data_IF_460149570845
#
_entry.id   IF_460149570845
#
_cell.length_a   1.000
_cell.length_b   1.000
_cell.length_c   1.000
_cell.angle_alpha   90.00
_cell.angle_beta   90.00
_cell.angle_gamma   90.00
#
_symmetry.space_group_name_H-M   'P 1'
#
loop_
_entity.id
_entity.type
_entity.pdbx_description
1 polymer ?
#
# COMPACT_ATOMS: atom_id res chain seq x y z
N UNK A 1 22.26 -41.31 42.15
CA UNK A 1 20.52 -40.81 42.04
C UNK A 1 20.55 -39.37 41.71
N UNK A 2 20.86 -39.04 40.19
CA UNK A 2 21.14 -37.63 39.65
C UNK A 2 19.92 -37.47 39.12
N UNK A 3 19.39 -36.36 39.66
CA UNK A 3 18.07 -35.60 39.44
C UNK A 3 18.35 -34.88 37.95
N UNK A 4 17.73 -35.48 36.68
CA UNK A 4 17.93 -35.33 35.63
C UNK A 4 17.26 -33.45 35.77
N UNK A 5 17.76 -32.43 35.32
CA UNK A 5 17.33 -31.29 35.47
C UNK A 5 16.45 -30.58 34.17
N UNK A 6 15.26 -31.16 34.31
CA UNK A 6 14.31 -30.45 33.52
C UNK A 6 14.29 -29.02 32.78
N UNK A 7 15.46 -28.42 32.59
CA UNK A 7 14.93 -27.43 31.86
C UNK A 7 13.48 -26.90 31.28
N UNK A 8 12.79 -26.69 31.79
CA UNK A 8 11.53 -26.38 31.60
C UNK A 8 11.24 -24.95 30.34
N UNK A 9 11.65 -25.03 29.10
CA UNK A 9 12.06 -24.12 28.03
C UNK A 9 10.47 -22.97 28.39
N UNK A 10 9.97 -21.93 29.36
CA UNK A 10 9.28 -20.86 28.93
C UNK A 10 9.19 -20.87 27.68
N UNK A 11 7.90 -21.20 27.25
CA UNK A 11 7.67 -20.41 25.93
C UNK A 11 8.21 -19.17 25.50
N UNK A 12 8.75 -19.06 24.53
CA UNK A 12 8.96 -17.32 24.26
C UNK A 12 7.98 -16.75 23.99
N UNK A 13 7.89 -15.42 25.09
CA UNK A 13 6.27 -14.58 24.89
C UNK A 13 6.32 -14.04 23.24
N UNK A 14 4.96 -14.34 23.31
CA UNK A 14 5.10 -13.95 22.11
C UNK A 14 4.89 -12.69 21.61
N UNK A 15 5.82 -12.39 20.56
CA UNK A 15 5.60 -10.57 20.50
C UNK A 15 4.54 -9.95 20.23
N UNK A 16 4.64 -8.40 20.94
CA UNK A 16 3.51 -6.91 21.16
C UNK A 16 3.82 -6.09 20.81
N UNK A 17 2.56 -5.51 19.83
CA UNK A 17 3.03 -4.14 19.79
C UNK A 17 2.99 -3.14 21.53
N UNK A 18 3.69 -2.44 21.52
CA UNK A 18 4.04 -1.96 22.74
C UNK A 18 3.31 -0.69 23.30
N UNK A 19 2.75 -0.15 22.19
CA UNK A 19 1.58 0.95 22.46
C UNK A 19 0.26 0.74 21.16
N UNK A 20 -0.73 1.00 21.34
CA UNK A 20 -2.11 1.23 20.52
C UNK A 20 -1.42 2.02 19.66
N UNK A 21 -0.73 3.20 19.63
CA UNK A 21 -0.19 4.43 18.40
C UNK A 21 1.04 3.71 17.55
N UNK A 22 1.78 2.54 18.19
CA UNK A 22 2.52 1.81 17.18
C UNK A 22 1.57 1.18 16.23
N UNK A 23 1.03 0.32 16.97
CA UNK A 23 -0.15 -0.50 15.74
C UNK A 23 -0.61 0.40 14.80
N UNK A 24 -1.41 1.51 15.09
CA UNK A 24 -2.33 2.85 14.50
C UNK A 24 -1.20 2.84 13.08
N UNK A 25 0.10 3.13 13.53
CA UNK A 25 1.04 3.53 12.24
C UNK A 25 1.30 2.62 11.51
N UNK A 26 1.26 1.06 12.42
CA UNK A 26 1.65 0.42 11.56
C UNK A 26 0.37 -0.20 10.05
N UNK A 27 -0.56 -0.30 11.01
CA UNK A 27 -2.01 -0.24 10.34
C UNK A 27 -1.93 0.97 9.17
N UNK A 28 -1.61 2.01 9.12
CA UNK A 28 -2.01 3.60 8.35
C UNK A 28 -0.67 3.05 7.25
N UNK A 29 0.52 2.68 7.63
CA UNK A 29 1.62 2.09 6.97
C UNK A 29 1.20 1.46 6.14
N UNK A 30 0.59 0.28 6.54
CA UNK A 30 -0.05 -0.96 5.51
C UNK A 30 -0.59 -0.53 4.73
N UNK A 31 -2.06 0.57 4.79
CA UNK A 31 -2.90 0.85 4.25
C UNK A 31 -2.60 1.90 3.02
N UNK A 32 -1.54 2.78 3.28
CA UNK A 32 -1.14 3.64 2.82
C UNK A 32 -0.13 3.32 1.54
N UNK A 33 -0.25 2.62 0.48
CA UNK A 33 0.29 1.94 -0.30
C UNK A 33 0.53 2.89 -1.68
N UNK A 34 0.99 2.41 -2.47
CA UNK A 34 1.03 2.69 -3.95
C UNK A 34 -0.31 3.04 -5.14
N UNK A 35 -1.64 2.28 -4.43
CA UNK A 35 -2.66 2.38 -5.10
C UNK A 35 -3.56 3.74 -4.67
N UNK A 36 -2.92 4.08 -3.22
CA UNK A 36 -3.45 5.26 -2.95
C UNK A 36 -3.33 6.63 -3.91
N UNK A 37 -2.27 6.61 -4.24
CA UNK A 37 -1.11 8.42 -5.00
C UNK A 37 -1.88 7.70 -6.54
N UNK A 38 -1.91 6.69 -7.23
CA UNK A 38 -1.94 6.35 -8.81
C UNK A 38 -3.73 5.56 -8.93
N UNK A 39 -3.77 4.92 -8.10
CA UNK A 39 -5.08 4.19 -8.23
C UNK A 39 -6.23 4.94 -8.43
N UNK A 40 -6.32 5.34 -6.83
CA UNK A 40 -7.83 6.19 -6.46
C UNK A 40 -7.54 7.35 -7.15
N UNK A 41 -6.99 8.25 -7.71
CA UNK A 41 -7.45 9.57 -8.51
C UNK A 41 -7.56 9.04 -9.68
N UNK A 42 -7.37 7.98 -10.39
CA UNK A 42 -7.73 8.00 -11.62
C UNK A 42 -9.34 7.16 -12.10
N UNK A 43 -9.34 6.03 -10.67
CA UNK A 43 -10.62 5.24 -10.40
C UNK A 43 -11.75 5.53 -10.01
N UNK A 44 -11.38 7.44 -9.58
CA UNK A 44 -12.31 8.56 -9.13
C UNK A 44 -12.85 9.27 -10.39
N UNK A 45 -12.01 9.42 -11.59
CA UNK A 45 -11.90 10.40 -12.26
C UNK A 45 -13.14 9.33 -13.38
N UNK A 46 -12.44 8.04 -13.72
CA UNK A 46 -13.24 7.49 -14.43
C UNK A 46 -14.58 7.14 -13.97
N UNK A 47 -14.80 7.37 -12.72
CA UNK A 47 -16.35 6.76 -12.32
C UNK A 47 -16.93 8.09 -12.26
N UNK A 48 -16.85 8.89 -12.28
CA UNK A 48 -17.49 10.04 -12.34
C UNK A 48 -17.10 11.04 -11.41
N UNK A 49 -15.77 11.54 -11.46
CA UNK A 49 -14.94 12.44 -10.79
C UNK A 49 -15.39 12.84 -9.38
N UNK A 50 -16.27 14.08 -9.20
CA UNK A 50 -16.16 14.24 -7.45
C UNK A 50 -18.11 13.45 -7.16
N UNK A 51 -18.62 12.83 -8.31
CA UNK A 51 -19.71 12.10 -7.66
C UNK A 51 -19.39 11.07 -7.05
N UNK A 52 -18.18 10.42 -7.50
CA UNK A 52 -17.93 8.95 -6.84
C UNK A 52 -17.38 9.18 -5.47
N UNK A 53 -17.02 10.13 -5.17
CA UNK A 53 -17.10 10.34 -3.88
C UNK A 53 -18.65 9.88 -2.95
N UNK A 54 -19.24 9.47 -3.31
CA UNK A 54 -20.71 9.05 -2.10
C UNK A 54 -20.55 7.67 -2.64
N UNK A 55 -20.64 6.97 -3.73
CA UNK A 55 -20.35 5.59 -3.62
C UNK A 55 -18.86 5.41 -2.52
N UNK A 56 -17.73 5.93 -2.45
CA UNK A 56 -17.04 5.96 -1.87
C UNK A 56 -16.95 6.13 -0.71
N UNK A 57 -17.78 7.05 -0.09
CA UNK A 57 -17.98 6.90 1.54
C UNK A 57 -18.82 6.22 1.75
N UNK A 58 -19.89 5.66 0.89
CA UNK A 58 -20.84 4.41 0.95
C UNK A 58 -20.10 3.25 1.23
N UNK A 59 -19.04 2.92 0.62
CA UNK A 59 -17.95 1.50 0.71
C UNK A 59 -17.65 1.98 1.75
N UNK A 60 -17.10 2.74 2.41
CA UNK A 60 -16.08 2.95 3.56
C UNK A 60 -17.08 3.10 4.74
N UNK A 61 -17.96 3.53 5.16
CA UNK A 61 -18.94 3.44 5.78
C UNK A 61 -19.64 1.70 6.52
N UNK A 62 -20.27 1.30 4.94
CA UNK A 62 -21.21 0.27 5.18
C UNK A 62 -20.06 -0.97 5.21
N UNK A 63 -19.02 -0.70 4.21
CA UNK A 63 -18.15 -2.27 4.35
C UNK A 63 -16.32 -2.32 5.00
N UNK A 64 -16.02 -0.74 4.06
CA UNK A 64 -14.70 -0.71 5.10
C UNK A 64 -14.56 -0.68 6.38
N UNK A 65 -15.00 -0.01 7.03
CA UNK A 65 -14.90 -0.18 8.44
C UNK A 65 -15.32 -1.20 9.50
N UNK A 66 -16.65 -2.02 8.58
CA UNK A 66 -16.78 -3.19 9.58
C UNK A 66 -16.21 -4.08 9.15
N UNK A 67 -15.94 -4.17 8.08
CA UNK A 67 -14.82 -5.36 8.03
C UNK A 67 -13.54 -5.51 8.59
N UNK A 68 -13.06 -3.91 8.71
CA UNK A 68 -12.04 -3.81 9.25
C UNK A 68 -12.00 -3.80 10.73
N UNK A 69 -13.23 -3.65 11.51
CA UNK A 69 -13.37 -4.40 13.14
C UNK A 69 -13.41 -5.46 12.37
N UNK A 70 -14.18 -6.68 12.07
CA UNK A 70 -14.33 -8.05 12.10
C UNK A 70 -12.56 -8.27 12.07
N UNK A 71 -11.93 -7.78 10.88
CA UNK A 71 -10.71 -8.66 10.85
C UNK A 71 -9.99 -8.13 12.19
N UNK A 72 -9.87 -6.83 12.62
CA UNK A 72 -9.60 -6.69 13.91
C UNK A 72 -9.54 -7.74 14.91
N UNK A 73 -11.18 -7.83 14.96
CA UNK A 73 -11.39 -8.20 16.28
C UNK A 73 -11.31 -10.36 16.08
N UNK A 74 -10.99 -10.08 14.95
CA UNK A 74 -10.62 -11.94 14.65
C UNK A 74 -9.09 -12.07 14.75
N UNK A 75 -7.97 -11.26 14.77
CA UNK A 75 -6.76 -11.60 15.05
C UNK A 75 -6.66 -11.37 16.03
N UNK A 76 -7.41 -10.46 16.98
CA UNK A 76 -7.03 -10.04 18.17
C UNK A 76 -7.68 -11.20 19.52
N UNK A 77 -8.81 -11.73 18.94
CA UNK A 77 -9.53 -13.12 19.36
C UNK A 77 -8.73 -14.50 19.25
N UNK A 78 -8.48 -14.38 18.45
CA UNK A 78 -7.71 -16.01 17.91
C UNK A 78 -6.03 -16.03 17.89
N UNK A 79 -5.56 -15.08 18.10
CA UNK A 79 -4.05 -14.82 18.15
C UNK A 79 -3.49 -15.18 17.09
N UNK A 80 -3.62 -15.52 16.04
CA UNK A 80 -3.18 -16.33 15.41
C UNK A 80 -2.79 -16.00 14.04
N UNK A 81 -2.11 -16.68 13.07
CA UNK A 81 -2.37 -16.08 11.57
C UNK A 81 -3.53 -16.07 10.66
N UNK A 82 -3.73 -15.28 9.16
CA UNK A 82 -5.36 -15.38 8.93
C UNK A 82 -5.88 -17.05 9.15
N UNK A 83 -5.20 -18.13 8.51
CA UNK A 83 -5.64 -19.37 8.27
C UNK A 83 -6.12 -20.13 9.30
N UNK A 84 -4.73 -19.73 11.02
CA UNK A 84 -4.93 -20.21 12.26
C UNK A 84 -6.35 -19.62 13.05
N UNK A 85 -6.54 -18.57 12.68
CA UNK A 85 -7.73 -17.70 13.14
C UNK A 85 -9.01 -18.25 12.44
N UNK A 86 -9.15 -18.32 11.22
CA UNK A 86 -10.21 -19.02 10.55
C UNK A 86 -10.40 -20.20 11.04
N UNK A 87 -10.00 -21.65 11.18
CA UNK A 87 -9.47 -22.80 11.60
C UNK A 87 -10.42 -23.06 13.02
N UNK A 88 -10.27 -21.69 14.07
CA UNK A 88 -10.41 -21.65 14.93
C UNK A 88 -12.00 -21.53 15.04
N UNK A 89 -12.59 -21.04 14.04
CA UNK A 89 -14.15 -20.68 14.11
C UNK A 89 -14.44 -21.98 13.15
N UNK A 90 -13.93 -22.23 12.49
CA UNK A 90 -14.44 -23.74 11.75
C UNK A 90 -13.36 -24.20 11.18
N UNK A 91 -13.24 -25.68 10.86
CA UNK A 91 -12.43 -25.87 9.93
C UNK A 91 -12.71 -26.33 8.49
N UNK A 92 -13.85 -25.80 8.21
CA UNK A 92 -13.75 -25.53 6.42
C UNK A 92 -12.96 -23.84 6.49
N UNK A 93 -12.90 -22.96 7.64
CA UNK A 93 -12.67 -21.74 7.13
C UNK A 93 -11.21 -21.52 7.07
N UNK A 94 -10.23 -22.91 7.30
CA UNK A 94 -9.36 -22.55 6.81
C UNK A 94 -8.83 -22.37 5.57
N UNK A 95 -9.44 -22.97 4.35
CA UNK A 95 -9.83 -22.49 3.08
C UNK A 95 -9.44 -20.66 2.68
N UNK A 96 -10.07 -20.28 3.91
CA UNK A 96 -10.45 -18.59 3.40
C UNK A 96 -9.00 -17.75 3.93
N UNK A 97 -8.74 -18.87 4.92
CA UNK A 97 -7.58 -17.99 5.68
C UNK A 97 -6.04 -18.17 4.79
N UNK A 98 -5.80 -19.45 3.83
CA UNK A 98 -5.02 -19.88 2.98
C UNK A 98 -5.30 -19.36 1.83
N UNK A 99 -6.78 -18.53 1.40
CA UNK A 99 -6.71 -18.08 0.11
C UNK A 99 -6.41 -16.44 0.08
N UNK A 100 -6.66 -15.76 1.33
CA UNK A 100 -6.12 -14.88 1.63
C UNK A 100 -4.32 -14.41 1.63
N UNK A 101 -3.84 -15.89 2.16
CA UNK A 101 -2.40 -15.90 2.41
C UNK A 101 -1.52 -15.77 1.12
N UNK A 102 -3.00 -16.65 0.06
CA UNK A 102 -2.15 -16.82 -1.21
C UNK A 102 -2.30 -15.69 -2.02
N UNK A 103 -3.61 -14.88 -2.12
CA UNK A 103 -3.50 -12.97 -2.34
C UNK A 103 -2.09 -12.70 -1.82
N UNK A 104 -1.81 -12.49 -0.89
CA UNK A 104 -1.11 -11.87 -0.18
C UNK A 104 1.18 -12.31 -0.58
N UNK A 105 0.57 -13.66 -0.95
CA UNK A 105 2.01 -13.91 -1.65
C UNK A 105 1.70 -13.71 -2.79
N UNK A 106 1.22 -13.59 -3.81
CA UNK A 106 0.95 -13.15 -5.71
C UNK A 106 1.62 -12.08 -5.28
N UNK A 107 1.17 -10.77 -4.39
CA UNK A 107 1.15 -9.08 -4.27
C UNK A 107 2.74 -9.61 -4.16
N UNK A 108 3.57 -9.96 -2.76
CA UNK A 108 5.01 -10.01 -2.71
C UNK A 108 6.09 -10.67 -3.47
N UNK A 109 5.43 -11.20 -5.02
CA UNK A 109 5.94 -11.77 -6.07
C UNK A 109 6.38 -10.75 -6.71
N UNK A 110 5.08 -9.16 -6.94
CA UNK A 110 5.41 -8.31 -8.16
C UNK A 110 5.35 -6.86 -7.47
N UNK A 111 5.13 -6.33 -6.31
CA UNK A 111 4.85 -5.50 -5.64
C UNK A 111 6.55 -5.19 -5.42
N UNK A 112 7.18 -5.86 -4.54
CA UNK A 112 8.88 -5.37 -4.75
C UNK A 112 9.35 -4.76 -6.00
N UNK A 113 8.84 -5.30 -6.93
CA UNK A 113 9.76 -5.17 -8.63
C UNK A 113 9.39 -3.58 -8.87
N UNK A 114 8.27 -2.98 -7.89
CA UNK A 114 7.48 -1.53 -8.59
C UNK A 114 8.08 -0.89 -7.47
N UNK A 115 8.38 -1.07 -6.15
CA UNK A 115 9.24 -0.30 -4.93
C UNK A 115 10.54 0.05 -5.75
N UNK A 116 11.39 -1.17 -6.46
CA UNK A 116 12.64 -0.71 -6.80
C UNK A 116 12.40 -0.24 -7.97
N UNK A 117 11.65 -0.15 -8.89
CA UNK A 117 11.56 0.93 -9.73
C UNK A 117 11.21 2.76 -9.30
N UNK A 118 10.38 2.90 -8.20
CA UNK A 118 10.14 4.04 -7.67
C UNK A 118 12.15 4.40 -6.73
N UNK A 119 12.36 3.42 -6.50
CA UNK A 119 14.09 3.88 -6.07
C UNK A 119 15.03 4.15 -6.82
N UNK A 120 14.42 3.53 -8.13
CA UNK A 120 15.02 3.67 -9.32
C UNK A 120 15.07 4.99 -9.83
N UNK A 121 13.82 5.46 -10.18
CA UNK A 121 13.07 6.88 -10.42
C UNK A 121 13.97 7.75 -9.57
N UNK A 122 14.04 7.61 -8.50
CA UNK A 122 14.46 9.23 -7.37
C UNK A 122 15.74 9.00 -7.88
N UNK A 123 16.36 8.19 -8.23
CA UNK A 123 18.20 8.65 -8.77
C UNK A 123 18.13 9.03 -10.03
N UNK A 124 17.05 8.68 -10.85
CA UNK A 124 17.03 8.86 -12.31
C UNK A 124 16.87 10.32 -11.94
N UNK A 125 15.31 11.18 -11.12
CA UNK A 125 15.09 12.40 -10.89
C UNK A 125 16.49 13.62 -10.49
N UNK A 126 17.93 13.55 -10.53
CA UNK A 126 18.77 14.14 -10.10
C UNK A 126 18.94 14.84 -11.15
N UNK A 127 18.97 13.96 -12.40
CA UNK A 127 19.33 14.25 -13.93
C UNK A 127 18.61 14.64 -14.98
N UNK A 128 17.53 13.97 -14.48
CA UNK A 128 16.14 13.48 -15.40
C UNK A 128 16.80 12.53 -16.83
N UNK A 129 17.22 11.50 -16.72
CA UNK A 129 17.62 10.47 -17.13
C UNK A 129 16.48 9.91 -18.06
N UNK A 130 15.28 10.14 -18.20
CA UNK A 130 14.83 9.75 -18.59
C UNK A 130 14.50 10.62 -20.05
N UNK A 131 15.03 11.92 -20.35
CA UNK A 131 15.22 12.90 -21.24
C UNK A 131 14.12 13.40 -21.43
N UNK A 132 14.23 13.47 -23.23
CA UNK A 132 12.39 14.21 -24.14
C UNK A 132 11.55 13.40 -24.52
N UNK A 133 11.83 12.20 -23.88
CA UNK A 133 10.37 11.00 -24.55
C UNK A 133 10.11 9.95 -23.17
N UNK A 134 9.66 10.46 -21.59
CA UNK A 134 9.79 9.14 -20.99
C UNK A 134 8.94 7.92 -21.36
N UNK A 135 7.90 7.95 -22.45
CA UNK A 135 7.41 6.55 -22.55
C UNK A 135 8.77 6.09 -23.37
N UNK A 136 9.16 6.45 -24.22
CA UNK A 136 10.31 5.53 -24.58
C UNK A 136 11.27 5.12 -23.62
N UNK A 137 11.63 5.75 -22.90
CA UNK A 137 12.73 5.69 -21.95
C UNK A 137 12.39 4.32 -21.13
N UNK A 138 10.84 4.57 -20.44
CA UNK A 138 10.45 4.00 -19.61
C UNK A 138 10.25 2.12 -20.48
N UNK A 139 9.84 2.12 -21.71
CA UNK A 139 9.65 0.89 -22.26
C UNK A 139 11.43 0.45 -22.63
N UNK A 140 11.69 0.73 -23.49
CA UNK A 140 13.18 0.56 -24.44
C UNK A 140 14.23 0.45 -23.51
N UNK A 141 14.97 1.99 -22.89
CA UNK A 141 15.68 1.83 -22.02
C UNK A 141 15.16 1.38 -20.63
N UNK A 142 14.49 1.77 -20.06
CA UNK A 142 14.44 0.81 -18.33
C UNK A 142 14.04 -0.26 -18.29
N UNK A 143 12.88 -0.73 -19.26
CA UNK A 143 12.18 -1.91 -19.15
C UNK A 143 13.08 -3.29 -19.98
N UNK A 144 13.52 -2.70 -21.00
CA UNK A 144 13.84 -3.13 -22.19
C UNK A 144 13.03 -4.44 -22.58
N UNK A 145 11.55 -3.94 -23.06
CA UNK A 145 10.65 -4.89 -23.06
C UNK A 145 10.84 -5.22 -24.38
N UNK A 146 10.72 -6.63 -24.23
CA UNK A 146 10.88 -7.51 -25.44
C UNK A 146 9.61 -8.03 -26.51
N UNK A 147 9.59 -8.25 -27.08
CA UNK A 147 8.27 -8.84 -27.58
C UNK A 147 7.77 -10.31 -27.34
N UNK A 148 8.80 -11.21 -26.76
CA UNK A 148 8.37 -12.08 -26.58
C UNK A 148 8.39 -12.50 -24.61
N UNK A 149 8.88 -14.02 -24.15
CA UNK A 149 9.24 -14.58 -23.44
C UNK A 149 10.38 -14.51 -23.02
N UNK A 150 11.59 -13.97 -22.58
CA UNK A 150 13.09 -14.27 -22.05
C UNK A 150 13.08 -14.19 -20.84
N UNK A 151 14.44 -14.93 -20.79
CA UNK A 151 14.66 -14.90 -19.27
C UNK A 151 15.94 -13.86 -18.78
N UNK A 152 16.08 -13.04 -19.53
CA UNK A 152 17.14 -12.23 -20.02
C UNK A 152 16.91 -11.08 -18.46
N UNK A 153 17.36 -10.77 -17.37
CA UNK A 153 18.01 -10.22 -16.31
C UNK A 153 18.47 -9.16 -17.01
N UNK A 154 17.65 -7.89 -16.78
CA UNK A 154 17.95 -6.53 -16.62
C UNK A 154 18.89 -5.87 -15.19
N UNK A 155 20.09 -6.38 -15.32
CA UNK A 155 21.16 -5.47 -14.49
C UNK A 155 20.51 -3.94 -13.30
N UNK A 156 20.17 -3.04 -14.09
CA UNK A 156 19.45 -2.01 -14.02
C UNK A 156 18.26 -2.28 -13.01
N UNK A 157 17.26 -3.10 -12.94
CA UNK A 157 16.03 -3.61 -12.13
C UNK A 157 16.86 -4.49 -11.04
N UNK A 158 17.90 -5.69 -11.32
CA UNK A 158 17.77 -6.49 -10.35
C UNK A 158 18.30 -5.94 -9.06
N UNK A 159 19.47 -5.04 -9.30
CA UNK A 159 20.21 -4.11 -7.92
C UNK A 159 19.25 -3.79 -7.06
N UNK A 160 18.32 -3.11 -7.46
CA UNK A 160 17.56 -2.27 -6.85
C UNK A 160 16.70 -2.93 -6.18
N UNK A 161 16.15 -4.13 -6.48
CA UNK A 161 15.11 -5.22 -5.97
C UNK A 161 15.88 -5.84 -4.93
N UNK A 162 17.23 -6.47 -5.19
CA UNK A 162 17.74 -6.84 -4.04
C UNK A 162 18.05 -5.92 -3.08
N UNK A 163 17.87 -4.89 -3.15
CA UNK A 163 18.40 -3.92 -2.25
C UNK A 163 16.86 -3.65 -1.56
N UNK A 164 15.52 -3.51 -1.91
CA UNK A 164 14.35 -3.55 -1.44
C UNK A 164 14.00 -4.52 -0.59
N UNK A 165 14.66 -5.80 -1.29
CA UNK A 165 14.88 -7.23 -0.53
C UNK A 165 15.26 -7.47 0.94
N UNK A 166 16.74 -6.63 0.92
CA UNK A 166 17.52 -6.55 2.08
C UNK A 166 16.81 -5.88 3.18
N UNK A 167 16.26 -4.88 2.71
CA UNK A 167 15.44 -3.78 3.49
C UNK A 167 14.66 -4.69 4.17
N UNK A 168 13.89 -5.47 3.33
CA UNK A 168 12.47 -6.23 3.71
C UNK A 168 12.85 -7.16 4.83
N UNK A 169 13.85 -8.26 4.50
CA UNK A 169 14.62 -8.82 5.51
C UNK A 169 14.74 -8.47 6.77
N UNK A 170 15.87 -7.73 6.38
CA UNK A 170 16.69 -6.54 7.85
C UNK A 170 15.18 -6.23 8.87
N UNK A 171 14.45 -5.54 7.99
CA UNK A 171 13.15 -5.07 8.85
C UNK A 171 12.32 -6.13 9.42
N UNK A 172 12.31 -7.02 9.27
CA UNK A 172 11.33 -8.31 9.21
C UNK A 172 12.42 -9.39 10.39
N UNK A 173 13.64 -9.07 10.33
CA UNK A 173 14.30 -9.65 11.28
C UNK A 173 14.57 -8.97 12.68
N UNK A 174 14.39 -7.48 12.52
CA UNK A 174 14.16 -7.18 13.98
C UNK A 174 12.37 -7.43 14.72
N UNK A 175 11.80 -7.78 13.98
CA UNK A 175 10.67 -8.40 14.82
C UNK A 175 9.21 -7.38 14.62
N UNK A 176 7.96 -7.63 15.41
CA UNK A 176 6.89 -6.58 15.05
C UNK A 176 6.83 -5.40 15.42
N UNK A 177 7.61 -5.11 16.70
CA UNK A 177 7.94 -4.24 17.20
C UNK A 177 8.93 -3.26 17.08
N UNK A 178 10.69 -3.90 16.74
CA UNK A 178 11.41 -3.41 16.62
C UNK A 178 11.71 -2.60 15.15
N UNK A 179 11.23 -3.67 14.50
CA UNK A 179 11.25 -3.83 12.77
C UNK A 179 9.98 -3.40 12.15
N UNK A 180 8.94 -3.48 12.37
CA UNK A 180 7.59 -2.90 11.64
C UNK A 180 7.28 -1.53 12.35
N UNK A 181 6.76 -2.02 13.53
CA UNK A 181 6.72 -1.05 14.31
C UNK A 181 7.33 0.53 14.32
N UNK A 182 8.81 0.67 14.70
CA UNK A 182 9.00 1.32 14.15
C UNK A 182 9.54 1.75 13.13
N UNK A 183 9.61 1.22 12.42
CA UNK A 183 9.76 1.97 10.59
C UNK A 183 8.61 3.02 10.32
N UNK A 184 7.37 2.17 10.33
CA UNK A 184 6.28 3.00 10.40
C UNK A 184 6.30 4.09 11.18
N UNK A 185 6.49 4.00 12.14
CA UNK A 185 6.53 5.44 13.38
C UNK A 185 7.43 6.30 12.59
N UNK A 186 8.35 5.99 12.09
CA UNK A 186 8.90 6.98 11.41
C UNK A 186 8.50 7.96 9.83
N UNK A 187 7.98 6.40 9.36
CA UNK A 187 7.97 6.43 7.79
C UNK A 187 5.98 7.33 7.12
N UNK A 188 5.48 7.33 7.88
CA UNK A 188 4.08 7.37 7.75
C UNK A 188 3.87 8.64 8.30
N UNK A 189 4.86 9.04 9.19
CA UNK A 189 4.63 11.28 9.62
C UNK A 189 5.60 11.47 8.13
N UNK A 190 7.04 11.12 7.90
CA UNK A 190 7.44 11.63 6.75
C UNK A 190 6.81 11.23 5.55
N UNK A 191 6.53 10.42 5.26
CA UNK A 191 5.74 10.22 3.99
C UNK A 191 4.04 11.64 3.96
N UNK A 192 3.71 11.32 4.99
CA UNK A 192 2.82 12.33 4.93
C UNK A 192 3.19 13.86 4.36
N UNK A 193 4.01 14.31 5.20
CA UNK A 193 5.18 15.25 5.06
C UNK A 193 5.34 15.89 4.11
N UNK A 194 6.11 15.03 4.18
CA UNK A 194 6.64 14.93 2.33
C UNK A 194 5.37 15.12 1.13
N UNK A 195 4.49 14.06 1.26
CA UNK A 195 3.70 14.42 -0.28
C UNK A 195 2.81 15.65 0.12
N UNK A 196 1.88 15.86 1.27
CA UNK A 196 1.60 17.14 1.64
C UNK A 196 2.67 18.47 0.72
N UNK A 197 3.15 18.54 1.33
CA UNK A 197 4.84 19.82 0.51
C UNK A 197 4.25 19.21 -1.02
N UNK A 198 4.27 18.25 -1.87
CA UNK A 198 4.22 17.90 -2.96
C UNK A 198 2.71 18.44 -3.44
N UNK A 199 1.74 17.80 -2.86
CA UNK A 199 0.47 18.63 -3.09
C UNK A 199 0.74 19.84 -2.87
N UNK A 200 1.03 20.70 -2.00
CA UNK A 200 1.08 22.35 -2.08
C UNK A 200 1.39 22.94 -3.30
N UNK A 201 2.85 22.24 -3.19
CA UNK A 201 3.55 22.61 -4.88
C UNK A 201 2.92 22.65 -5.83
N UNK A 202 1.86 21.28 -6.56
CA UNK A 202 1.46 21.60 -7.23
C UNK A 202 0.07 22.47 -7.41
N UNK A 203 -0.31 22.66 -6.31
CA UNK A 203 -1.34 23.41 -6.38
C UNK A 203 -1.46 24.93 -6.80
N UNK A 204 0.20 24.95 -6.68
CA UNK A 204 0.90 26.71 -7.50
C UNK A 204 1.19 26.64 -9.00
N UNK A 205 0.92 25.52 -9.48
CA UNK A 205 1.58 25.42 -11.32
C UNK A 205 0.46 25.92 -11.77
N UNK A 206 0.46 26.54 -12.83
CA UNK A 206 0.26 27.23 -13.41
C UNK A 206 -0.82 25.94 -14.53
N UNK A 207 -2.40 25.81 -14.69
CA UNK A 207 -3.00 24.89 -14.99
C UNK A 207 -3.95 23.72 -13.55
N UNK A 208 -2.87 23.85 -12.69
CA UNK A 208 -3.79 23.41 -11.10
C UNK A 208 -5.17 23.24 -11.10
N UNK A 209 -5.78 24.90 -10.95
CA UNK A 209 -7.63 24.59 -10.76
C UNK A 209 -8.07 24.06 -11.89
N UNK A 210 -7.55 24.12 -13.23
CA UNK A 210 -8.48 23.45 -14.26
C UNK A 210 -8.34 21.57 -14.16
N UNK A 211 -7.43 21.33 -13.76
CA UNK A 211 -7.09 19.87 -13.40
C UNK A 211 -7.96 19.43 -11.67
N UNK A 212 -7.84 20.32 -10.87
CA UNK A 212 -8.99 20.19 -9.70
C UNK A 212 -10.39 20.31 -10.35
N UNK A 213 -10.65 21.15 -11.29
CA UNK A 213 -11.64 21.17 -11.80
C UNK A 213 -12.77 19.84 -12.37
N UNK A 214 -11.59 19.52 -13.05
CA UNK A 214 -12.08 18.15 -13.98
C UNK A 214 -11.97 16.97 -12.62
N UNK A 215 -11.09 16.70 -11.81
CA UNK A 215 -11.57 15.91 -10.34
C UNK A 215 -12.52 16.09 -9.83
N UNK A 216 -13.08 17.18 -9.59
CA UNK A 216 -14.12 17.35 -8.27
C UNK A 216 -15.50 17.70 -9.17
N UNK A 217 -15.70 17.71 -10.41
CA UNK A 217 -16.96 18.23 -11.20
C UNK A 217 -17.90 16.61 -11.05
N UNK A 218 -18.75 16.90 -10.49
CA UNK A 218 -19.88 15.75 -10.41
C UNK A 218 -20.07 15.49 -11.61
N UNK A 219 -19.76 14.24 -12.02
CA UNK A 219 -21.01 13.86 -13.04
C UNK A 219 -22.16 12.58 -12.79
N UNK A 220 -23.34 13.28 -11.91
CA UNK A 220 -24.56 12.50 -11.35
C UNK A 220 -24.70 11.47 -12.20
N UNK A 221 -24.75 11.29 -13.19
CA UNK A 221 -25.84 10.48 -14.32
C UNK A 221 -24.52 8.82 -13.25
N UNK A 222 -23.38 8.98 -13.47
CA UNK A 222 -22.32 8.42 -13.29
C UNK A 222 -22.84 7.55 -11.86
N UNK A 223 -23.49 7.86 -11.19
CA UNK A 223 -24.43 7.06 -9.98
C UNK A 223 -25.27 5.75 -10.50
N UNK A 224 -26.07 6.28 -11.58
CA UNK A 224 -27.24 5.14 -11.81
C UNK A 224 -26.54 3.65 -12.31
N UNK A 225 -25.25 3.84 -12.87
CA UNK A 225 -24.38 2.75 -12.90
C UNK A 225 -24.03 1.55 -12.36
N UNK A 226 -24.44 0.53 -12.00
CA UNK A 226 -23.87 -0.39 -10.68
C UNK A 226 -21.80 -0.59 -10.82
N UNK A 227 -21.54 -0.34 -12.32
CA UNK A 227 -20.06 -0.25 -12.31
C UNK A 227 -19.70 0.52 -11.11
N UNK A 228 -20.01 1.89 -10.96
CA UNK A 228 -19.36 2.49 -10.16
C UNK A 228 -19.53 2.38 -9.05
N UNK A 229 -20.27 1.80 -8.49
CA UNK A 229 -20.51 1.43 -7.35
C UNK A 229 -19.66 -0.16 -6.73
N UNK A 230 -19.14 -0.86 -7.54
CA UNK A 230 -18.58 -1.86 -7.69
C UNK A 230 -17.10 -1.57 -7.69
N UNK A 231 -16.83 -0.40 -8.70
CA UNK A 231 -15.60 0.49 -8.32
C UNK A 231 -15.31 1.18 -6.84
N UNK A 232 -16.23 1.39 -5.91
CA UNK A 232 -15.85 2.16 -5.34
C UNK A 232 -15.92 1.29 -3.98
N UNK A 233 -16.48 0.33 -3.94
CA UNK A 233 -16.35 -0.85 -2.97
C UNK A 233 -15.36 -1.46 -2.99
N UNK A 234 -14.56 -2.02 -4.95
CA UNK A 234 -13.13 -2.46 -5.12
C UNK A 234 -12.33 -1.73 -4.72
N UNK A 235 -12.42 -0.68 -4.65
CA UNK A 235 -11.75 0.26 -4.02
C UNK A 235 -11.34 0.56 -2.55
N UNK A 236 -12.11 0.67 -1.77
CA UNK A 236 -12.12 0.26 -0.25
C UNK A 236 -11.27 -1.00 0.17
N UNK A 237 -11.91 -1.97 -0.11
CA UNK A 237 -11.45 -3.44 0.05
C UNK A 237 -9.41 -3.14 -0.20
N UNK A 238 -9.46 -2.59 -1.57
CA UNK A 238 -7.87 -2.52 -1.95
C UNK A 238 -6.83 -1.72 -1.05
N UNK A 239 -7.61 -0.54 -1.24
CA UNK A 239 -7.00 0.60 -0.27
C UNK A 239 -6.69 0.23 1.73
N UNK A 240 -7.84 -0.81 2.09
CA UNK A 240 -7.98 -0.95 3.37
C UNK A 240 -7.29 -2.15 3.75
N UNK A 241 -6.48 -2.79 2.54
CA UNK A 241 -5.98 -4.23 2.86
C UNK A 241 -6.76 -5.24 3.18
N UNK A 242 -8.30 -5.41 3.35
CA UNK A 242 -9.76 -5.89 3.61
C UNK A 242 -9.70 -7.28 3.04
N UNK A 243 -9.45 -8.65 3.69
CA UNK A 243 -9.26 -9.82 2.61
C UNK A 243 -7.70 -10.37 2.14
N UNK A 244 -6.72 -9.57 3.03
CA UNK A 244 -5.11 -10.04 2.50
C UNK A 244 -4.81 -10.84 3.89
N UNK A 245 -5.70 -10.86 4.65
CA UNK A 245 -5.39 -11.35 6.02
C UNK A 245 -4.22 -10.45 6.45
N UNK A 246 -3.72 -9.38 6.68
CA UNK A 246 -2.77 -8.13 7.39
C UNK A 246 -3.68 -7.93 8.72
N UNK A 247 -4.59 -7.61 8.46
CA UNK A 247 -5.20 -6.98 9.84
C UNK A 247 -5.55 -7.63 10.61
N UNK A 248 -5.62 -9.03 10.15
CA UNK A 248 -5.89 -9.99 11.27
C UNK A 248 -4.49 -10.57 12.12
N UNK A 249 -3.53 -10.17 11.31
CA UNK A 249 -1.93 -10.94 11.20
C UNK A 249 -1.80 -9.44 12.42
N UNK A 250 -1.72 -8.55 12.00
CA UNK A 250 -1.44 -7.27 12.94
C UNK A 250 -2.06 -7.09 14.15
N UNK A 251 -3.52 -7.36 14.50
CA UNK A 251 -4.32 -7.15 15.36
C UNK A 251 -4.02 -8.54 16.61
N UNK A 252 -3.40 -9.63 15.31
CA UNK A 252 -3.00 -10.66 16.62
C UNK A 252 -1.89 -10.79 17.71
N UNK A 253 -1.01 -9.05 17.68
CA UNK A 253 0.00 -9.01 18.23
C UNK A 253 -0.09 -7.85 19.10
N UNK A 254 -1.54 -7.25 19.11
CA UNK A 254 -2.34 -6.72 19.86
C UNK A 254 -2.82 -7.41 21.72
N UNK A 255 -2.01 -5.95 22.79
CA UNK A 255 -2.83 -6.57 24.15
C UNK A 255 -4.05 -6.35 24.20
N UNK A 256 -4.35 -7.71 25.36
CA UNK A 256 -6.04 -7.78 25.60
C UNK A 256 -6.72 -6.85 25.47
N UNK A 257 -6.61 -5.68 26.30
CA UNK A 257 -7.47 -4.32 26.64
C UNK A 257 -7.15 -3.23 25.27
N UNK A 258 -7.31 -3.49 23.79
CA UNK A 258 -7.42 -2.55 23.14
C UNK A 258 -8.53 -2.21 22.51
N UNK A 259 -9.07 -0.85 22.25
CA UNK A 259 -9.82 -0.47 21.70
C UNK A 259 -9.85 -0.50 20.00
N UNK A 260 -10.24 -1.73 19.62
CA UNK A 260 -10.26 -1.53 18.45
C UNK A 260 -10.67 -1.12 17.01
N UNK A 261 -12.41 -1.00 17.78
CA UNK A 261 -13.14 0.29 17.20
C UNK A 261 -12.89 1.46 16.80
N UNK A 262 -12.61 2.11 17.66
CA UNK A 262 -11.65 3.25 17.81
C UNK A 262 -10.43 3.49 16.41
N UNK A 263 -10.18 2.42 17.03
CA UNK A 263 -8.29 1.92 15.88
C UNK A 263 -9.13 1.92 14.56
N UNK A 264 -10.10 1.41 13.96
CA UNK A 264 -10.39 1.13 12.73
C UNK A 264 -10.99 2.19 12.21
N UNK A 265 -11.66 2.92 13.06
CA UNK A 265 -11.91 4.53 12.50
C UNK A 265 -11.04 5.34 12.16
N UNK A 266 -9.92 4.94 13.13
CA UNK A 266 -8.67 5.93 12.84
C UNK A 266 -7.67 6.00 11.69
N UNK A 267 -7.70 4.60 11.34
CA UNK A 267 -6.85 3.76 10.20
C UNK A 267 -7.82 4.14 9.11
N UNK A 268 -8.96 3.98 8.74
CA UNK A 268 -10.01 4.07 7.98
C UNK A 268 -9.60 5.37 7.24
N UNK A 269 -10.20 6.34 7.64
CA UNK A 269 -10.31 7.60 7.97
C UNK A 269 -8.91 8.43 7.56
N UNK A 270 -7.61 7.74 8.28
CA UNK A 270 -6.47 8.27 7.90
C UNK A 270 -6.15 7.90 6.39
N UNK A 271 -6.43 6.55 6.06
CA UNK A 271 -6.04 5.78 4.82
C UNK A 271 -6.63 6.89 3.54
N UNK A 272 -8.43 6.89 3.89
CA UNK A 272 -9.09 7.79 3.07
C UNK A 272 -8.80 9.43 2.51
N UNK A 273 -8.28 9.83 3.79
CA UNK A 273 -7.75 11.47 3.86
C UNK A 273 -6.07 11.45 2.72
N UNK A 274 -5.67 10.65 3.07
CA UNK A 274 -3.96 10.48 2.41
C UNK A 274 -5.10 10.52 0.87
N UNK A 275 -5.65 9.47 0.30
CA UNK A 275 -6.62 9.12 -0.82
C UNK A 275 -7.03 10.70 -1.40
N UNK A 276 -7.64 11.29 -0.59
CA UNK A 276 -8.19 12.29 -1.18
C UNK A 276 -7.27 13.82 -1.84
N UNK A 277 -6.11 13.61 -0.53
CA UNK A 277 -4.90 14.41 -0.69
C UNK A 277 -3.89 14.09 -1.61
N UNK A 278 -4.30 12.58 -2.05
CA UNK A 278 -3.78 12.48 -3.80
C UNK A 278 -3.72 12.86 -4.99
N UNK A 279 -5.31 12.68 -4.89
CA UNK A 279 -6.63 13.00 -5.70
C UNK A 279 -6.07 14.39 -6.19
N UNK A 280 -6.30 15.46 -5.18
CA UNK A 280 -5.80 16.46 -5.20
C UNK A 280 -4.22 17.10 -6.27
N UNK A 281 -3.54 15.99 -5.23
CA UNK A 281 -1.90 16.88 -5.86
C UNK A 281 -1.80 15.93 -7.11
N UNK A 282 -2.59 14.84 -7.48
CA UNK A 282 -2.44 14.21 -8.72
C UNK A 282 -3.03 15.25 -10.26
N UNK A 283 -4.51 15.46 -9.37
CA UNK A 283 -4.83 16.15 -10.31
C UNK A 283 -4.87 17.88 -10.84
N UNK A 284 -4.07 18.30 -9.83
CA UNK A 284 -3.30 19.68 -9.89
C UNK A 284 -2.14 19.67 -11.13
N UNK A 285 -1.31 18.60 -10.85
CA UNK A 285 -0.13 18.08 -11.75
C UNK A 285 -0.79 18.13 -12.83
N UNK A 286 -1.14 17.06 -13.04
CA UNK A 286 -1.68 16.32 -14.25
C UNK A 286 -2.98 18.05 -15.22
N UNK A 287 -3.24 18.91 -14.32
CA UNK A 287 -4.08 20.10 -15.17
C UNK A 287 -2.59 20.80 -15.63
N UNK A 288 -1.71 21.22 -14.57
CA UNK A 288 -0.13 21.88 -15.62
C UNK A 288 -0.08 20.79 -16.58
N UNK A 289 -0.09 19.62 -16.60
CA UNK A 289 0.98 18.87 -18.16
C UNK A 289 -0.10 19.21 -19.01
N UNK A 290 -1.53 19.55 -18.89
CA UNK A 290 -2.85 19.60 -19.54
C UNK A 290 -2.64 20.94 -20.46
N UNK A 291 -2.55 22.13 -19.85
CA UNK A 291 -2.16 23.03 -19.74
C UNK A 291 -0.81 24.05 -20.29
N UNK A 292 0.33 22.87 -20.45
CA UNK A 292 1.91 22.61 -21.08
C UNK A 292 1.95 22.23 -22.81
N UNK A 293 0.95 21.09 -22.22
CA UNK A 293 0.82 20.38 -24.00
C UNK A 293 -0.30 20.85 -24.52
N UNK A 294 -1.07 21.41 -24.14
CA UNK A 294 -2.09 22.02 -25.31
C UNK A 294 -3.54 21.07 -25.57
N UNK A 295 -3.06 19.94 -24.47
CA UNK A 295 -4.15 18.75 -24.35
C UNK A 295 -5.22 18.90 -23.28
N UNK A 296 -6.68 18.12 -23.37
CA UNK A 296 -7.64 18.48 -22.48
C UNK A 296 -7.18 17.14 -21.16
N UNK A 297 -7.45 17.91 -20.11
CA UNK A 297 -6.93 16.51 -18.96
C UNK A 297 -7.38 15.11 -18.89
N UNK A 298 -8.52 14.61 -19.74
CA UNK A 298 -8.83 13.33 -20.11
C UNK A 298 -7.83 12.79 -20.67
N UNK A 299 -6.95 13.23 -21.55
CA UNK A 299 -6.28 12.30 -22.29
C UNK A 299 -5.05 12.34 -21.89
N UNK A 300 -4.74 13.34 -20.74
CA UNK A 300 -2.98 13.12 -19.99
C UNK A 300 -3.19 12.54 -19.33
N UNK A 301 -4.77 12.07 -18.65
CA UNK A 301 -4.57 10.97 -17.09
C UNK A 301 -4.43 10.05 -17.84
N UNK A 302 -3.07 9.21 -17.65
CA UNK A 302 -3.31 7.85 -17.52
C UNK A 302 -3.55 7.06 -16.14
N UNK A 303 -3.11 5.63 -16.08
CA UNK A 303 -3.81 5.13 -14.48
C UNK A 303 -2.48 4.26 -14.78
N UNK A 304 -2.83 3.85 -12.88
CA UNK A 304 -1.77 3.00 -12.93
C UNK A 304 0.04 3.19 -12.82
N UNK A 305 0.92 2.80 -13.35
CA UNK A 305 2.57 2.56 -13.42
C UNK A 305 2.48 3.58 -14.52
N UNK A 306 1.75 3.68 -15.67
CA UNK A 306 2.00 4.91 -16.59
C UNK A 306 1.74 6.34 -15.68
N UNK A 307 0.89 6.39 -15.41
CA UNK A 307 0.75 7.99 -14.30
C UNK A 307 2.18 8.29 -13.67
N UNK A 308 3.01 7.45 -13.10
CA UNK A 308 4.14 7.23 -12.14
C UNK A 308 4.95 7.38 -12.69
N UNK A 309 5.12 6.37 -14.10
CA UNK A 309 6.65 6.40 -14.53
C UNK A 309 6.57 6.81 -15.96
N UNK A 310 5.75 7.21 -16.35
CA UNK A 310 5.92 7.99 -17.19
C UNK A 310 5.29 9.56 -17.52
N UNK A 311 4.04 9.87 -16.53
CA UNK A 311 2.96 11.16 -17.06
C UNK A 311 4.06 12.05 -16.06
N UNK A 312 4.34 11.57 -14.79
CA UNK A 312 4.83 12.47 -13.87
C UNK A 312 6.28 12.67 -13.91
N UNK A 313 7.56 11.83 -14.82
CA UNK A 313 8.61 12.41 -15.20
C UNK A 313 8.45 13.33 -16.95
N UNK A 314 7.41 13.36 -17.40
CA UNK A 314 7.44 14.40 -18.39
C UNK A 314 6.69 15.65 -17.35
N UNK A 315 5.66 15.49 -16.43
CA UNK A 315 5.63 16.98 -15.69
C UNK A 315 6.72 17.90 -15.17
N UNK A 316 7.69 16.74 -14.41
CA UNK A 316 8.65 16.77 -13.87
C UNK A 316 9.89 17.70 -14.49
N UNK A 317 10.10 17.24 -15.93
CA UNK A 317 10.53 17.62 -16.65
C UNK A 317 10.63 18.87 -17.37
N UNK A 318 9.11 19.38 -16.92
CA UNK A 318 8.36 20.35 -17.76
C UNK A 318 8.10 21.75 -16.38
N UNK A 319 8.29 21.21 -15.51
CA UNK A 319 7.93 22.22 -14.02
C UNK A 319 9.27 22.99 -13.42
N UNK A 320 9.11 23.63 -13.14
CA UNK A 320 10.32 24.45 -11.95
C UNK A 320 10.17 24.04 -10.96
N UNK A 321 11.97 23.34 -10.76
CA UNK A 321 12.21 22.72 -9.46
C UNK A 321 11.83 21.18 -9.38
N UNK A 322 12.07 20.96 -10.64
CA UNK A 322 11.27 19.63 -11.02
C UNK A 322 12.30 18.14 -10.58
N UNK A 323 13.34 18.60 -10.27
CA UNK A 323 14.33 17.47 -9.72
C UNK A 323 14.23 17.61 -8.39
N UNK A 324 13.92 18.45 -7.70
CA UNK A 324 13.26 17.85 -6.21
C UNK A 324 11.81 17.89 -6.01
N UNK A 325 10.82 17.93 -6.86
CA UNK A 325 9.53 17.68 -6.94
C UNK A 325 9.73 15.95 -7.22
N UNK A 326 11.00 15.38 -8.44
CA UNK A 326 10.54 14.44 -8.40
C UNK A 326 11.18 12.92 -7.87
N UNK A 327 12.40 13.79 -6.94
CA UNK A 327 13.36 12.71 -5.93
C UNK A 327 12.22 12.69 -4.72
N UNK A 328 11.68 14.16 -4.68
CA UNK A 328 10.84 14.00 -3.01
C UNK A 328 9.03 12.59 -3.62
N UNK A 329 8.56 12.97 -4.89
CA UNK A 329 7.51 12.15 -5.34
C UNK A 329 7.90 10.57 -5.32
N UNK A 330 9.29 10.18 -6.01
CA UNK A 330 9.57 8.75 -6.08
C UNK A 330 9.95 8.06 -4.97
N UNK A 331 10.57 9.26 -3.75
CA UNK A 331 10.77 9.03 -2.83
C UNK A 331 9.69 8.58 -1.83
N UNK A 332 8.60 9.17 -2.08
CA UNK A 332 7.33 9.00 -1.40
C UNK A 332 6.39 7.66 -1.91
N UNK A 333 6.71 7.67 -3.13
CA UNK A 333 6.52 5.96 -3.71
C UNK A 333 7.20 4.95 -2.78
N UNK A 334 8.29 5.19 -2.83
CA UNK A 334 9.01 4.05 -2.18
C UNK A 334 9.49 3.95 -0.91
N UNK A 335 8.87 4.58 -0.13
CA UNK A 335 8.40 4.79 1.34
C UNK A 335 7.16 4.08 1.22
N UNK A 336 6.01 4.63 -0.06
CA UNK A 336 4.49 4.12 0.65
C UNK A 336 4.31 2.73 0.26
N UNK A 337 5.44 2.36 -0.69
CA UNK A 337 5.03 1.16 -1.46
C UNK A 337 6.09 0.15 -0.49
N UNK A 338 7.10 0.57 0.48
CA UNK A 338 8.45 -0.61 0.81
C UNK A 338 7.02 -0.69 2.90
N UNK A 339 6.54 0.16 3.03
CA UNK A 339 5.57 0.00 4.71
C UNK A 339 4.20 -0.73 4.26
N UNK A 340 3.78 -0.91 2.85
CA UNK A 340 2.77 -1.51 2.92
C UNK A 340 3.47 -3.10 2.42
N UNK A 341 4.35 -3.35 1.34
CA UNK A 341 5.07 -4.51 1.08
C UNK A 341 5.63 -5.22 2.52
N UNK A 342 6.36 -4.87 3.58
CA UNK A 342 6.32 -5.36 4.75
C UNK A 342 5.71 -5.83 5.27
N UNK A 343 4.15 -5.76 5.64
CA UNK A 343 2.90 -5.71 5.61
C UNK A 343 2.67 -7.48 5.02
N UNK A 344 2.58 -6.84 3.99
CA UNK A 344 2.27 -8.35 3.26
C UNK A 344 2.81 -9.41 3.54
N UNK A 345 4.34 -9.13 3.39
CA UNK A 345 5.10 -10.51 3.62
C UNK A 345 5.22 -11.10 4.83
N UNK A 346 4.67 -9.83 5.99
CA UNK A 346 4.46 -10.27 7.65
C UNK A 346 3.16 -11.41 7.26
N UNK A 347 2.40 -11.51 6.53
CA UNK A 347 1.10 -12.60 6.55
C UNK A 347 1.64 -13.53 5.98
N UNK A 348 2.78 -13.96 5.07
CA UNK A 348 3.69 -14.93 4.32
C UNK A 348 4.13 -15.88 5.46
N UNK A 349 5.27 -15.02 6.40
CA UNK A 349 5.85 -15.30 7.63
C UNK A 349 5.08 -15.65 8.61
N UNK A 350 4.17 -15.07 9.19
CA UNK A 350 3.09 -15.26 10.28
C UNK A 350 2.54 -16.61 10.08
N UNK A 351 1.92 -16.64 8.57
CA UNK A 351 0.84 -18.14 8.29
C UNK A 351 2.33 -19.03 8.16
N UNK A 352 3.22 -19.37 8.12
CA UNK A 352 4.17 -20.19 7.70
C UNK A 352 5.04 -20.40 9.39
N UNK A 353 5.20 -19.74 9.87
CA UNK A 353 5.56 -20.00 11.43
C UNK A 353 4.27 -19.75 12.68
N UNK A 354 3.41 -19.44 12.83
CA UNK A 354 2.45 -19.64 13.74
C UNK A 354 1.52 -20.68 13.71
N UNK A 355 1.17 -21.53 12.20
CA UNK A 355 0.72 -22.15 11.96
C UNK A 355 1.79 -23.71 12.24
N UNK A 356 2.83 -23.56 11.61
CA UNK A 356 3.88 -24.86 12.01
C UNK A 356 3.60 -25.31 13.90
N UNK A 357 3.99 -23.68 14.02
CA UNK A 357 4.22 -23.90 15.57
C UNK A 357 2.68 -24.64 16.50
N UNK A 358 1.94 -24.10 16.33
CA UNK A 358 0.44 -24.85 17.07
C UNK A 358 0.04 -25.77 16.11
N UNK A 359 0.59 -26.22 15.26
CA UNK A 359 0.40 -27.67 14.72
C UNK A 359 1.25 -28.44 15.33
N UNK A 360 2.53 -27.99 15.94
CA UNK A 360 3.16 -28.89 16.86
C UNK A 360 2.39 -29.51 18.18
N UNK A 361 2.00 -28.11 18.71
CA UNK A 361 1.03 -28.29 20.16
C UNK A 361 -0.02 -28.96 19.86
N UNK A 362 -0.48 -29.07 18.81
CA UNK A 362 -1.98 -29.85 18.85
C UNK A 362 -2.03 -31.35 18.37
N UNK A 363 -0.84 -31.89 18.51
CA UNK A 363 -0.19 -33.21 18.05
C UNK A 363 -0.73 -34.00 20.25
N UNK A 364 -1.32 -34.72 19.49
CA UNK A 364 -1.86 -35.48 21.22
C UNK A 364 -0.58 -36.44 21.18
N UNK A 365 -0.23 -35.92 22.48
CA UNK A 365 0.71 -36.88 22.91
C UNK A 365 -0.02 -38.20 23.36
N UNK A 366 0.14 -39.27 22.43
CA UNK A 366 0.05 -40.89 22.66
C UNK A 366 0.22 -41.27 23.67
#
# INVERSE_FOLDING_TARGET
MTAANTDSKTPAARETFSKRSVFIMAAIGSAVGLGNIWRFPYVAYQNGGGAFLIPYLCALLTAGIPLLILEYSLGHRYRGSGPLAFRRISRWGEFAGWFQVFIAFLIALYYPIIIAWSVRYMGYSFHREWGDNPTRFFNESFLHKADGFGLHMVPNLLIPLLVVWAVIVIVMAFGVENGIGRLNRIFVPVLVILFASLVIRALFLPGAAQGLNVFFTPKWGSLRHPSVWIAAYGQIFFSLNVGFAVMITYSSYLKSKTNLVGTAHVVAFANSSFEALAGIGVFATLGFLAASSGQPVGEVAEGGIGLAFIAFPTIISQMPGGTVFGVIFFGCLSIAGLTSEISVVEVCISACLLYTSDAADDTPCG
#
